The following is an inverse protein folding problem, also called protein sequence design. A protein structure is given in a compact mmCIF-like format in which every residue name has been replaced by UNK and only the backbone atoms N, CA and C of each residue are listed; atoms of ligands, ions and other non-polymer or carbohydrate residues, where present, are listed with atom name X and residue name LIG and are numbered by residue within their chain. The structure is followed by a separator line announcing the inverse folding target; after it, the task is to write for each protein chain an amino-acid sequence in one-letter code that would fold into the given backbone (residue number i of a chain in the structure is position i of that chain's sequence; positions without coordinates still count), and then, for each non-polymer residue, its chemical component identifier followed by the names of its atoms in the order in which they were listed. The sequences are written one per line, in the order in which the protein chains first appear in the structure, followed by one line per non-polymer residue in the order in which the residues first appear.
data_IF_861995266761
#
_entry.id   IF_861995266761
#
_cell.length_a   1.000
_cell.length_b   1.000
_cell.length_c   1.000
_cell.angle_alpha   90.00
_cell.angle_beta   90.00
_cell.angle_gamma   90.00
#
_symmetry.space_group_name_H-M   'P 1'
#
loop_
_entity.id
_entity.type
_entity.pdbx_description
1 polymer ?
#
# COMPACT_ATOMS: atom_id res chain seq x y z
N UNK A 1 14.93 -12.58 -17.47
CA UNK A 1 13.50 -12.68 -17.03
C UNK A 1 13.49 -13.16 -15.51
N UNK A 2 13.15 -11.80 -14.26
CA UNK A 2 12.70 -12.56 -12.63
C UNK A 2 12.17 -13.50 -12.69
N UNK A 3 13.10 -14.78 -11.78
CA UNK A 3 12.03 -16.30 -11.48
C UNK A 3 11.17 -15.63 -10.51
N UNK A 4 9.68 -15.90 -10.63
CA UNK A 4 8.51 -16.01 -9.31
C UNK A 4 9.42 -16.53 -8.46
N UNK A 5 9.09 -16.28 -7.22
CA UNK A 5 8.55 -16.85 -5.81
C UNK A 5 7.67 -17.85 -5.64
N UNK A 6 6.28 -17.55 -6.03
CA UNK A 6 5.39 -17.88 -6.31
C UNK A 6 4.56 -17.43 -7.42
N UNK A 7 4.23 -18.84 -8.02
CA UNK A 7 3.04 -18.38 -9.26
C UNK A 7 1.72 -19.35 -9.02
N UNK A 8 0.55 -19.08 -8.99
CA UNK A 8 -0.38 -19.62 -9.00
C UNK A 8 -1.74 -19.41 -8.54
N UNK A 9 -2.45 -20.33 -9.92
CA UNK A 9 -4.20 -19.54 -9.54
C UNK A 9 -4.26 -18.08 -10.04
N UNK A 10 -3.42 -17.56 -10.67
CA UNK A 10 -3.21 -16.05 -11.52
C UNK A 10 -2.96 -15.13 -10.24
N UNK A 11 -2.24 -15.57 -9.31
CA UNK A 11 -1.41 -14.70 -8.88
C UNK A 11 0.67 -14.68 -8.53
N UNK A 12 0.99 -13.79 -8.88
CA UNK A 12 2.37 -13.80 -8.52
C UNK A 12 3.46 -13.48 -7.65
N UNK A 13 4.04 -14.24 -7.06
CA UNK A 13 4.97 -13.13 -6.03
C UNK A 13 6.56 -13.28 -6.16
N UNK A 14 7.14 -12.37 -6.49
CA UNK A 14 8.45 -11.73 -6.57
C UNK A 14 8.72 -11.36 -5.38
N UNK A 15 10.29 -12.42 -4.42
CA UNK A 15 11.19 -12.07 -3.51
C UNK A 15 12.01 -11.04 -3.96
N UNK A 16 12.29 -9.91 -3.22
CA UNK A 16 13.22 -9.06 -3.75
C UNK A 16 12.71 -7.54 -3.65
N UNK A 17 13.99 -6.50 -3.41
CA UNK A 17 13.70 -4.94 -3.68
C UNK A 17 12.25 -4.53 -4.86
N UNK A 18 12.09 -4.43 -4.72
CA UNK A 18 10.83 -3.69 -5.53
C UNK A 18 11.31 -2.71 -6.67
N UNK A 19 12.51 -2.02 -6.12
CA UNK A 19 13.19 -0.66 -6.90
C UNK A 19 13.79 -1.37 -8.09
N UNK A 20 14.18 -2.70 -7.76
CA UNK A 20 15.01 -4.17 -8.62
C UNK A 20 13.95 -4.55 -9.35
N UNK A 21 12.58 -4.93 -8.91
CA UNK A 21 11.83 -5.97 -9.97
C UNK A 21 10.86 -5.12 -10.67
N UNK A 22 10.39 -3.66 -10.16
CA UNK A 22 9.33 -2.88 -10.92
C UNK A 22 9.65 -2.61 -12.52
N UNK A 23 11.56 -2.10 -12.54
CA UNK A 23 11.75 -1.48 -13.78
C UNK A 23 11.58 -2.88 -14.73
N UNK A 24 11.92 -4.05 -14.63
CA UNK A 24 11.92 -5.20 -15.77
C UNK A 24 9.91 -5.68 -15.69
N UNK A 25 8.97 -5.43 -15.31
CA UNK A 25 7.69 -5.56 -15.64
C UNK A 25 7.37 -4.04 -16.73
N UNK A 26 6.95 -4.27 -17.38
CA UNK A 26 5.88 -4.08 -18.79
C UNK A 26 5.27 -2.92 -18.47
N UNK A 27 5.30 -1.78 -19.17
CA UNK A 27 4.13 -0.62 -19.24
C UNK A 27 2.98 -0.90 -19.62
N UNK A 28 2.33 -0.23 -18.66
CA UNK A 28 0.76 -0.85 -18.72
C UNK A 28 0.24 -2.09 -18.42
N UNK A 29 0.83 -2.76 -17.73
CA UNK A 29 1.06 -4.25 -17.62
C UNK A 29 -0.55 -4.59 -16.86
N UNK A 30 -0.68 -3.63 -15.45
CA UNK A 30 -1.46 -3.77 -14.48
C UNK A 30 -2.77 -2.53 -14.71
N UNK A 31 -3.49 -3.21 -14.30
CA UNK A 31 -4.84 -2.14 -14.54
C UNK A 31 -4.79 -1.10 -13.15
N UNK A 32 -4.49 -1.64 -12.17
CA UNK A 32 -4.65 -1.51 -10.83
C UNK A 32 -3.56 -1.67 -10.10
N UNK A 33 -2.85 -0.44 -9.40
CA UNK A 33 -1.91 -0.67 -7.96
C UNK A 33 -2.93 -0.43 -6.77
N UNK A 34 -2.75 -1.24 -6.26
CA UNK A 34 -3.44 -1.11 -4.74
C UNK A 34 -2.38 -1.24 -4.11
N UNK A 35 -1.76 -0.44 -2.81
CA UNK A 35 -1.07 -0.67 -2.55
C UNK A 35 -0.48 0.18 -1.03
N UNK A 36 0.11 -0.24 0.01
CA UNK A 36 1.16 0.66 1.17
C UNK A 36 1.83 0.48 1.63
N UNK A 37 2.96 1.71 1.02
CA UNK A 37 4.36 1.47 1.72
C UNK A 37 4.63 1.78 2.64
N UNK A 38 6.19 1.55 2.97
CA UNK A 38 6.69 1.68 4.78
C UNK A 38 6.40 3.17 4.71
N UNK A 39 6.27 2.97 6.36
CA UNK A 39 5.96 4.73 6.51
C UNK A 39 6.77 5.74 7.04
N UNK A 40 8.22 5.03 7.33
CA UNK A 40 9.25 5.61 7.56
C UNK A 40 9.23 6.03 9.14
N UNK A 41 8.62 5.00 10.16
CA UNK A 41 8.01 6.04 11.93
C UNK A 41 8.81 5.77 12.66
N UNK A 42 10.24 5.13 12.56
CA UNK A 42 11.22 5.53 13.24
C UNK A 42 12.44 6.52 13.55
N UNK A 43 11.91 7.61 12.35
CA UNK A 43 12.29 9.18 12.66
C UNK A 43 11.62 9.73 13.78
N UNK A 44 12.26 10.29 14.92
CA UNK A 44 12.23 11.31 15.98
C UNK A 44 12.62 12.65 15.17
N UNK A 45 11.70 13.51 15.90
CA UNK A 45 12.30 14.58 16.03
C UNK A 45 12.41 15.11 17.44
N UNK A 46 14.02 15.19 17.87
CA UNK A 46 14.72 15.98 18.97
C UNK A 46 15.24 17.26 19.65
N UNK A 47 14.64 18.40 19.68
CA UNK A 47 14.91 19.59 19.75
C UNK A 47 15.00 19.91 18.15
N UNK A 48 14.82 19.77 17.38
CA UNK A 48 14.48 20.23 15.75
C UNK A 48 15.26 19.12 15.34
N UNK A 49 16.07 18.57 15.55
CA UNK A 49 16.86 17.25 14.76
C UNK A 49 16.29 15.97 14.92
N UNK A 50 16.44 15.08 13.90
CA UNK A 50 16.20 13.63 13.63
C UNK A 50 16.95 12.91 14.87
N UNK A 51 16.05 12.17 15.73
CA UNK A 51 16.66 11.29 16.63
C UNK A 51 16.15 9.73 16.06
N UNK A 52 16.75 8.55 16.12
CA UNK A 52 16.84 7.40 16.06
C UNK A 52 15.93 7.00 17.25
N UNK A 53 14.97 6.03 17.11
CA UNK A 53 14.84 5.28 18.65
C UNK A 53 15.45 4.21 18.63
N UNK A 54 16.48 4.06 19.99
CA UNK A 54 17.75 3.16 20.00
C UNK A 54 17.02 2.51 20.95
N UNK A 55 16.09 2.78 21.74
CA UNK A 55 15.11 2.00 23.41
C UNK A 55 14.00 1.39 23.39
N UNK A 56 13.50 1.32 21.76
CA UNK A 56 12.36 0.20 22.06
C UNK A 56 12.26 -1.12 21.78
N UNK A 57 12.65 -1.70 22.64
CA UNK A 57 12.38 -3.93 22.81
C UNK A 57 10.56 -3.92 22.12
N UNK A 58 9.84 -2.75 22.66
CA UNK A 58 8.46 -3.16 22.23
C UNK A 58 7.78 -2.57 21.11
N UNK A 59 8.13 -1.53 20.20
CA UNK A 59 8.27 -0.82 18.91
C UNK A 59 8.81 -1.78 18.26
N UNK A 60 8.52 -2.82 17.59
CA UNK A 60 8.78 -3.58 16.49
C UNK A 60 9.69 -3.30 15.42
N UNK A 61 10.79 -4.53 15.33
CA UNK A 61 11.25 -4.39 13.76
C UNK A 61 9.82 -4.19 12.69
N UNK A 62 9.21 -3.45 12.72
CA UNK A 62 8.24 -3.61 12.40
C UNK A 62 8.65 -3.78 10.24
N UNK A 63 9.69 -3.72 10.09
CA UNK A 63 10.18 -3.71 8.50
C UNK A 63 11.34 -4.45 8.89
N UNK A 64 11.22 -5.94 8.71
CA UNK A 64 12.69 -6.40 9.24
C UNK A 64 14.16 -5.93 7.78
N UNK A 65 13.37 -5.34 6.35
CA UNK A 65 14.64 -5.01 5.45
C UNK A 65 14.49 -4.17 5.10
N UNK A 66 13.52 -2.94 5.51
CA UNK A 66 13.55 -1.55 5.14
C UNK A 66 13.93 -0.89 6.07
N UNK A 67 14.99 0.36 6.13
CA UNK A 67 15.74 1.25 6.98
C UNK A 67 14.33 2.22 6.89
N UNK A 68 13.67 1.76 8.12
CA UNK A 68 12.27 2.62 8.97
C UNK A 68 13.16 4.07 9.58
N UNK A 69 14.11 4.52 9.08
CA UNK A 69 15.36 5.26 9.61
C UNK A 69 15.49 6.67 8.64
N UNK A 70 15.47 6.64 7.34
CA UNK A 70 15.77 7.17 5.89
C UNK A 70 15.71 8.52 6.18
N UNK A 71 16.16 9.75 5.66
CA UNK A 71 16.22 10.70 5.94
C UNK A 71 15.08 11.40 4.98
N UNK A 72 14.80 12.33 5.40
CA UNK A 72 13.59 12.99 4.54
C UNK A 72 14.12 12.81 2.68
N UNK A 73 15.21 13.37 2.56
CA UNK A 73 15.29 13.35 0.77
C UNK A 73 15.41 11.94 0.45
N UNK A 74 15.91 10.85 0.79
CA UNK A 74 16.16 9.81 1.19
C UNK A 74 14.66 8.91 0.86
N UNK A 75 13.56 9.13 1.44
CA UNK A 75 12.13 8.66 1.77
C UNK A 75 11.52 9.35 0.66
N UNK A 76 12.05 10.66 0.63
CA UNK A 76 11.31 11.41 -0.84
C UNK A 76 11.23 10.99 -2.06
N UNK A 77 13.16 10.63 -2.27
CA UNK A 77 13.68 10.23 -3.48
C UNK A 77 12.99 8.14 -3.74
N UNK A 78 12.65 7.50 -2.96
CA UNK A 78 12.28 6.50 -2.56
C UNK A 78 10.82 6.47 -3.35
N UNK A 79 10.11 7.00 -2.72
CA UNK A 79 8.88 7.56 -3.08
C UNK A 79 8.57 8.08 -4.47
N UNK A 80 9.10 8.77 -4.88
CA UNK A 80 9.23 9.35 -6.03
C UNK A 80 9.43 8.17 -7.07
N UNK A 81 10.51 7.68 -7.03
CA UNK A 81 10.96 6.19 -7.86
C UNK A 81 9.86 5.32 -8.14
N UNK A 82 9.02 5.08 -7.01
CA UNK A 82 8.45 3.74 -6.60
C UNK A 82 7.13 4.72 -7.15
N UNK A 83 6.58 5.49 -6.71
CA UNK A 83 5.19 6.06 -7.75
C UNK A 83 5.40 5.90 -9.22
N UNK A 84 6.71 6.63 -9.88
CA UNK A 84 6.56 6.36 -11.10
C UNK A 84 7.00 5.46 -11.52
N UNK A 85 7.61 4.44 -11.00
CA UNK A 85 7.23 2.72 -11.38
C UNK A 85 5.59 2.04 -11.47
N UNK A 86 5.11 2.82 -10.62
CA UNK A 86 3.75 2.21 -10.27
C UNK A 86 2.69 2.91 -11.18
N UNK A 87 2.98 4.16 -11.36
CA UNK A 87 2.14 5.03 -12.64
C UNK A 87 2.15 4.35 -14.32
N UNK A 88 3.99 3.94 -14.53
CA UNK A 88 4.24 3.23 -15.61
C UNK A 88 3.85 2.05 -16.09
N UNK A 89 3.60 1.09 -14.75
CA UNK A 89 2.80 -0.37 -14.75
C UNK A 89 1.57 -0.33 -14.58
N UNK A 90 1.08 1.06 -14.08
CA UNK A 90 -0.75 0.25 -14.10
C UNK A 90 -0.98 1.91 -14.45
N UNK A 91 -2.64 1.87 -14.88
CA UNK A 91 -3.38 2.84 -15.19
C UNK A 91 -3.83 3.85 -14.00
N UNK A 92 -3.97 3.24 -12.58
CA UNK A 92 -4.42 3.82 -11.88
C UNK A 92 -3.56 2.78 -10.57
N UNK A 93 -3.54 4.02 -9.40
CA UNK A 93 -2.22 3.97 -8.41
C UNK A 93 -3.73 4.28 -7.20
N UNK A 94 -3.19 3.05 -6.44
CA UNK A 94 -4.10 3.28 -4.98
C UNK A 94 -3.28 3.12 -3.74
N UNK A 95 -2.20 4.72 -3.34
CA UNK A 95 -1.46 4.44 -2.59
C UNK A 95 -2.46 4.93 -0.96
N UNK A 96 -1.84 4.18 -0.40
CA UNK A 96 -2.46 4.30 1.27
C UNK A 96 -1.64 4.50 1.61
N UNK A 97 -1.35 6.03 2.66
CA UNK A 97 -0.53 6.69 3.42
C UNK A 97 -0.86 7.21 4.62
N UNK A 98 0.11 6.79 5.84
CA UNK A 98 -0.36 7.81 6.72
C UNK A 98 0.91 8.84 6.85
N UNK A 99 0.10 10.44 7.30
CA UNK A 99 1.08 11.17 7.25
C UNK A 99 1.32 11.61 8.85
N UNK A 100 2.79 10.67 8.98
CA UNK A 100 3.16 10.94 10.50
C UNK A 100 4.01 11.90 10.46
N UNK A 101 4.90 12.57 11.70
CA UNK A 101 5.78 13.33 11.94
C UNK A 101 6.83 13.64 11.27
N UNK A 102 7.52 12.30 11.80
CA UNK A 102 8.86 12.41 10.97
C UNK A 102 8.86 12.55 9.21
N UNK A 103 8.03 12.05 8.70
CA UNK A 103 8.03 11.66 7.24
C UNK A 103 7.38 12.87 6.55
N UNK A 104 6.11 13.42 7.31
CA UNK A 104 5.18 14.33 6.28
C UNK A 104 5.83 15.71 5.65
N UNK A 105 7.01 16.14 5.67
CA UNK A 105 7.12 17.01 5.11
C UNK A 105 7.71 15.94 3.37
N UNK A 106 8.17 15.15 3.59
CA UNK A 106 8.70 14.31 2.44
C UNK A 106 7.02 13.90 1.61
N UNK A 107 6.09 13.50 2.42
CA UNK A 107 4.90 13.37 1.66
C UNK A 107 4.39 14.45 1.34
N UNK A 108 4.46 15.68 1.96
CA UNK A 108 3.96 16.80 0.96
C UNK A 108 4.13 17.00 -0.08
N UNK A 109 5.90 17.02 -0.21
CA UNK A 109 6.79 16.82 -1.51
C UNK A 109 6.53 16.27 -2.30
N UNK A 110 6.25 14.97 -2.19
CA UNK A 110 5.31 13.99 -2.75
C UNK A 110 4.20 14.44 -3.53
N UNK A 111 3.06 14.83 -3.21
CA UNK A 111 1.76 15.28 -2.90
C UNK A 111 1.87 16.19 -4.48
N UNK A 112 3.14 17.38 -3.52
CA UNK A 112 3.13 18.40 -4.69
C UNK A 112 3.99 18.37 -6.19
N UNK A 113 4.78 17.05 -6.12
CA UNK A 113 5.13 16.56 -6.94
C UNK A 113 4.45 16.32 -8.26
N UNK A 114 3.40 14.95 -7.36
CA UNK A 114 2.62 14.54 -8.44
C UNK A 114 0.85 14.82 -8.55
N UNK A 115 0.82 16.44 -8.23
CA UNK A 115 -0.22 17.20 -8.24
C UNK A 115 -0.84 16.75 -9.48
N UNK A 116 -0.69 16.96 -10.12
CA UNK A 116 -1.12 16.58 -11.62
C UNK A 116 -1.79 15.32 -11.79
N UNK A 117 -0.97 14.28 -11.52
CA UNK A 117 -1.23 12.72 -11.71
C UNK A 117 -2.00 12.51 -10.48
N UNK A 118 -2.52 12.86 -9.41
CA UNK A 118 -3.44 12.87 -8.48
C UNK A 118 -4.87 13.42 -8.84
N UNK A 119 -5.62 12.05 -8.92
CA UNK A 119 -7.27 12.15 -9.44
C UNK A 119 -8.17 12.19 -8.54
N UNK A 120 -7.77 11.71 -7.23
CA UNK A 120 -8.88 11.97 -6.29
C UNK A 120 -7.88 11.45 -4.91
N UNK A 121 -8.81 12.12 -3.83
CA UNK A 121 -7.99 11.55 -2.44
C UNK A 121 -9.33 10.36 -1.81
N UNK A 122 -8.94 9.81 -0.73
CA UNK A 122 -9.83 8.99 -0.22
C UNK A 122 -9.58 8.85 1.13
N UNK A 123 -10.62 9.21 2.31
CA UNK A 123 -9.93 9.35 3.51
C UNK A 123 -10.41 8.00 4.16
N UNK A 124 -9.47 7.02 4.43
CA UNK A 124 -9.83 5.42 5.24
C UNK A 124 -9.98 6.23 6.51
N UNK A 125 -11.12 6.36 7.04
CA UNK A 125 -11.59 6.40 9.09
C UNK A 125 -11.49 5.54 9.77
N UNK A 126 -10.45 5.01 10.44
CA UNK A 126 -10.54 3.89 11.16
C UNK A 126 -11.52 3.75 12.50
N UNK A 127 -11.78 4.91 12.69
CA UNK A 127 -13.07 5.40 13.68
C UNK A 127 -12.91 5.87 14.63
N UNK A 128 -11.22 5.21 15.54
CA UNK A 128 -10.81 5.58 16.72
C UNK A 128 -9.19 5.75 16.37
N UNK A 129 -8.48 6.63 16.82
CA UNK A 129 -6.85 6.76 16.48
C UNK A 129 -6.53 5.63 18.24
N UNK A 130 -5.14 5.29 17.77
CA UNK A 130 -4.49 5.04 19.41
C UNK A 130 -4.14 6.11 19.96
N UNK A 131 -4.14 6.11 21.36
CA UNK A 131 -4.35 7.40 22.30
C UNK A 131 -2.85 7.83 21.98
N UNK A 132 -3.04 9.02 22.04
CA UNK A 132 -1.36 9.80 22.10
C UNK A 132 -0.55 9.58 23.34
N UNK A 133 0.80 9.10 23.33
CA UNK A 133 1.31 9.16 24.56
C UNK A 133 1.99 10.46 25.37
N UNK A 134 1.55 11.87 24.89
CA UNK A 134 1.12 12.56 25.69
C UNK A 134 0.29 13.65 25.32
N UNK A 135 -0.03 14.32 26.32
CA UNK A 135 -1.30 15.79 26.44
C UNK A 135 -1.07 16.77 24.85
N UNK A 136 -1.86 16.92 24.51
CA UNK A 136 -1.70 18.07 23.49
C UNK A 136 -1.49 17.53 22.01
N UNK A 137 -1.43 16.57 22.09
CA UNK A 137 -1.09 15.58 20.51
C UNK A 137 -2.39 14.98 20.08
N UNK A 138 -2.47 15.24 18.63
CA UNK A 138 -3.65 15.01 17.83
C UNK A 138 -3.74 13.09 18.01
N UNK A 139 -4.88 12.21 18.15
CA UNK A 139 -4.71 11.11 17.93
C UNK A 139 -5.18 10.60 16.51
N UNK A 140 -4.24 9.96 15.68
CA UNK A 140 -4.24 10.14 14.24
C UNK A 140 -5.81 8.74 14.28
N UNK A 141 -6.54 8.94 13.48
CA UNK A 141 -7.89 8.02 13.08
C UNK A 141 -8.12 8.13 12.06
N UNK A 142 -7.08 8.46 10.88
CA UNK A 142 -7.23 8.61 9.97
C UNK A 142 -5.85 8.25 8.77
N UNK A 143 -5.98 7.61 7.80
CA UNK A 143 -4.96 7.67 6.16
C UNK A 143 -5.69 8.06 5.38
N UNK A 144 -4.73 8.68 4.27
CA UNK A 144 -5.03 8.97 3.14
C UNK A 144 -4.78 7.83 1.93
N UNK A 145 -5.94 8.04 1.39
CA UNK A 145 -5.21 7.03 -0.03
C UNK A 145 -5.53 7.99 -1.10
N UNK A 146 -3.80 8.13 -1.61
CA UNK A 146 -4.30 8.76 -3.18
C UNK A 146 -4.78 8.20 -4.03
N UNK A 147 -5.01 8.68 -4.64
CA UNK A 147 -5.40 8.37 -6.39
C UNK A 147 -4.41 8.71 -7.53
N UNK A 148 -3.63 7.99 -7.93
CA UNK A 148 -2.75 8.62 -8.86
C UNK A 148 -3.09 7.84 -10.51
N UNK A 149 -3.44 8.73 -11.35
CA UNK A 149 -3.95 8.08 -12.81
C UNK A 149 -3.37 8.64 -13.86
N UNK A 150 -2.67 7.92 -14.29
CA UNK A 150 -1.67 8.02 -15.27
C UNK A 150 -1.69 9.42 -16.83
N UNK A 151 -2.90 9.16 -17.05
CA UNK A 151 -3.39 10.60 -17.60
C UNK A 151 -4.71 11.42 -16.78
N UNK A 152 -4.40 11.50 -15.90
CA UNK A 152 -5.81 12.32 -15.07
C UNK A 152 -5.98 13.25 -15.86
N UNK A 153 -7.31 13.27 -16.41
CA UNK A 153 -8.44 13.91 -16.88
C UNK A 153 -8.88 15.40 -16.25
N UNK A 154 -8.74 16.46 -17.05
CA UNK A 154 -9.73 17.74 -15.47
C UNK A 154 -11.01 17.18 -14.88
N UNK A 155 -11.64 16.13 -15.88
CA UNK A 155 -12.87 15.83 -14.97
C UNK A 155 -12.74 15.13 -13.67
N UNK A 156 -13.77 15.14 -13.19
CA UNK A 156 -14.34 13.78 -11.98
C UNK A 156 -14.02 12.68 -12.14
N UNK A 157 -14.50 12.13 -13.31
CA UNK A 157 -15.05 10.84 -13.61
C UNK A 157 -13.78 9.73 -13.54
N UNK A 158 -13.74 8.92 -13.43
CA UNK A 158 -12.52 7.87 -13.70
C UNK A 158 -13.34 7.29 -14.82
N UNK A 159 -11.86 6.90 -15.79
CA UNK A 159 -12.15 6.18 -16.89
C UNK A 159 -12.54 4.25 -16.98
N UNK A 160 -11.87 4.47 -16.04
CA UNK A 160 -12.39 2.66 -15.27
C UNK A 160 -12.67 2.45 -14.36
N UNK A 161 -13.99 3.21 -13.46
CA UNK A 161 -14.64 2.73 -12.69
C UNK A 161 -15.49 2.33 -12.87
N UNK A 162 -16.52 1.23 -12.28
CA UNK A 162 -17.22 0.11 -12.02
C UNK A 162 -18.55 0.65 -11.24
N UNK A 163 -18.34 1.22 -10.31
CA UNK A 163 -19.63 1.54 -9.42
C UNK A 163 -20.63 2.50 -9.85
N UNK A 164 -21.95 2.72 -9.17
CA UNK A 164 -22.94 3.48 -9.76
C UNK A 164 -23.27 4.75 -9.20
N UNK A 165 -23.45 5.73 -9.71
CA UNK A 165 -23.39 6.95 -8.62
C UNK A 165 -24.17 6.76 -7.71
N UNK A 166 -23.28 7.31 -6.60
CA UNK A 166 -23.75 7.50 -5.09
C UNK A 166 -23.24 5.82 -4.27
N UNK A 167 -22.75 5.22 -5.04
CA UNK A 167 -22.30 4.07 -4.33
C UNK A 167 -21.11 4.30 -3.91
N UNK A 168 -19.93 5.35 -4.05
CA UNK A 168 -18.65 5.79 -3.56
C UNK A 168 -18.47 7.08 -3.01
N UNK A 169 -17.83 6.81 -2.02
CA UNK A 169 -17.72 8.07 -0.84
C UNK A 169 -16.25 8.72 -0.86
N UNK A 170 -15.74 9.32 -1.02
CA UNK A 170 -14.04 9.73 -0.61
C UNK A 170 -14.12 9.60 1.58
N UNK A 171 -14.91 9.13 2.02
CA UNK A 171 -14.60 8.87 3.32
C UNK A 171 -15.22 7.22 3.14
N UNK A 172 -13.88 6.41 3.78
CA UNK A 172 -14.54 4.67 3.56
C UNK A 172 -14.16 4.82 5.45
N UNK A 173 -14.88 4.39 6.23
CA UNK A 173 -15.20 3.89 7.41
C UNK A 173 -14.68 2.42 7.62
N UNK A 174 -13.83 2.10 7.67
CA UNK A 174 -13.30 0.76 8.03
C UNK A 174 -12.52 0.59 9.08
N UNK A 175 -12.66 -0.42 9.84
CA UNK A 175 -11.56 -0.57 11.27
C UNK A 175 -10.36 -1.30 10.59
N UNK A 176 -9.16 -1.34 11.42
CA UNK A 176 -7.87 -2.22 10.95
C UNK A 176 -8.41 -3.28 10.82
N UNK A 177 -7.71 -3.62 10.11
CA UNK A 177 -7.64 -5.06 9.89
C UNK A 177 -7.14 -6.16 11.11
N UNK A 178 -7.36 -7.35 11.35
CA UNK A 178 -6.88 -8.33 12.19
C UNK A 178 -5.44 -8.07 12.59
N UNK A 179 -4.66 -7.92 13.64
CA UNK A 179 -3.25 -8.16 13.70
C UNK A 179 -2.71 -9.52 13.75
N UNK A 180 -2.08 -9.88 12.31
CA UNK A 180 -1.86 -11.23 12.13
C UNK A 180 -0.83 -10.97 13.19
N UNK A 181 -0.31 -12.21 14.06
CA UNK A 181 0.71 -12.71 15.25
C UNK A 181 2.14 -12.16 14.20
N UNK A 182 3.01 -11.16 15.05
CA UNK A 182 3.94 -10.49 14.32
C UNK A 182 4.03 -9.36 13.39
N UNK A 183 2.84 -8.80 12.89
CA UNK A 183 2.75 -8.00 11.63
C UNK A 183 1.26 -6.66 12.35
N UNK A 184 2.59 -5.39 12.64
CA UNK A 184 1.67 -4.21 13.02
C UNK A 184 1.44 -3.46 12.35
N UNK A 185 0.73 -3.42 11.06
CA UNK A 185 0.34 -2.58 10.15
C UNK A 185 -0.17 -3.15 8.87
N UNK A 186 -0.69 -4.01 8.50
CA UNK A 186 -1.58 -3.60 7.33
C UNK A 186 -2.81 -3.54 7.30
N UNK A 187 -3.48 -2.80 6.42
CA UNK A 187 -4.41 -2.10 5.76
C UNK A 187 -5.27 -3.06 5.58
N UNK A 188 -6.37 -2.86 5.86
CA UNK A 188 -8.15 -4.36 6.35
C UNK A 188 -7.89 -4.59 4.78
N UNK A 189 -8.22 -6.29 4.66
CA UNK A 189 -8.83 -6.53 3.28
C UNK A 189 -9.76 -6.09 2.67
N UNK A 190 -11.34 -5.18 3.62
CA UNK A 190 -12.14 -4.82 3.25
C UNK A 190 -11.80 -3.46 2.13
N UNK A 191 -10.42 -2.60 2.54
CA UNK A 191 -10.39 -1.83 1.72
C UNK A 191 -9.33 -1.82 0.51
N UNK A 192 -8.93 -3.19 0.38
CA UNK A 192 -8.25 -3.19 -1.06
C UNK A 192 -9.22 -4.09 -1.73
N UNK A 193 -10.39 -4.67 -1.20
CA UNK A 193 -11.45 -5.23 -2.09
C UNK A 193 -12.21 -4.16 -2.56
N UNK A 194 -12.50 -3.20 -1.92
CA UNK A 194 -13.10 -1.61 -2.29
C UNK A 194 -13.04 -1.37 -3.18
N UNK A 195 -11.30 -1.16 -3.18
CA UNK A 195 -10.72 -0.73 -4.35
C UNK A 195 -10.54 -1.34 -5.48
N UNK A 196 -10.20 -3.00 -5.57
CA UNK A 196 -10.31 -3.70 -6.20
C UNK A 196 -12.00 -3.58 -7.53
N UNK A 197 -12.64 -3.94 -6.59
CA UNK A 197 -14.23 -4.51 -6.92
C UNK A 197 -14.87 -2.81 -7.45
N UNK A 198 -14.15 -1.75 -7.35
CA UNK A 198 -14.87 -0.46 -7.69
C UNK A 198 -13.85 0.05 -9.27
N UNK A 199 -12.55 -0.64 -9.11
CA UNK A 199 -11.68 -0.26 -10.52
C UNK A 199 -11.26 -1.19 -10.84
N UNK A 200 -11.50 -2.46 -11.01
CA UNK A 200 -11.04 -3.64 -11.88
C UNK A 200 -12.16 -4.67 -12.43
N UNK A 201 -12.11 -4.82 -13.16
CA UNK A 201 -12.59 -5.95 -14.10
C UNK A 201 -11.81 -7.41 -13.90
N UNK A 202 -12.29 -8.25 -14.46
CA UNK A 202 -11.90 -9.98 -14.40
C UNK A 202 -10.59 -10.44 -14.73
N UNK A 203 -10.33 -9.63 -15.84
CA UNK A 203 -8.91 -9.82 -16.56
C UNK A 203 -8.25 -8.62 -16.22
N UNK A 204 -8.27 -7.95 -15.09
CA UNK A 204 -7.52 -6.96 -14.61
C UNK A 204 -5.86 -7.89 -13.71
N UNK A 205 -4.98 -7.58 -14.09
CA UNK A 205 -3.79 -7.64 -13.02
C UNK A 205 -3.41 -6.60 -11.84
N UNK A 206 -3.77 -7.16 -10.91
CA UNK A 206 -3.30 -6.11 -9.39
C UNK A 206 -1.86 -6.02 -8.94
N UNK A 207 -1.64 -4.80 -9.43
CA UNK A 207 0.02 -4.46 -8.40
C UNK A 207 -0.08 -4.34 -7.14
N UNK A 208 0.94 -4.95 -6.42
CA UNK A 208 1.74 -4.48 -5.23
C UNK A 208 2.48 -4.86 -5.08
N UNK A 209 3.11 -3.37 -5.05
CA UNK A 209 5.14 -3.71 -4.81
C UNK A 209 5.51 -3.59 -3.33
N UNK A 210 4.52 -3.88 -2.21
CA UNK A 210 4.73 -3.49 -0.74
C UNK A 210 4.00 -4.63 -0.22
N UNK A 211 3.83 -5.90 -0.72
CA UNK A 211 2.51 -6.66 -0.65
C UNK A 211 2.90 -7.53 0.76
N UNK A 212 3.68 -7.64 1.71
CA UNK A 212 3.61 -8.33 2.64
C UNK A 212 3.64 -9.45 3.03
N UNK A 213 2.67 -9.26 3.90
CA UNK A 213 1.51 -10.27 4.30
C UNK A 213 0.58 -11.19 3.29
N UNK A 214 0.63 -10.17 1.81
CA UNK A 214 -0.40 -10.50 0.94
C UNK A 214 -1.73 -10.08 0.94
N UNK A 215 -2.22 -9.17 1.79
CA UNK A 215 -4.04 -8.74 2.20
C UNK A 215 -4.78 -8.71 0.58
N UNK A 216 -3.81 -7.62 -0.27
CA UNK A 216 -3.66 -7.27 -1.45
C UNK A 216 -4.03 -8.74 -2.40
N UNK A 217 -3.53 -9.88 -2.50
CA UNK A 217 -3.28 -10.48 -3.47
C UNK A 217 -4.35 -11.49 -3.17
N UNK A 218 -4.51 -11.62 -1.08
CA UNK A 218 -5.78 -12.70 -0.87
C UNK A 218 -6.90 -11.91 -1.60
N UNK A 219 -7.23 -10.14 -1.54
CA UNK A 219 -8.03 -9.75 -2.06
C UNK A 219 -8.44 -9.75 -3.44
N UNK A 220 -7.40 -9.27 -4.36
CA UNK A 220 -7.61 -9.64 -5.73
C UNK A 220 -7.75 -10.84 -6.26
N UNK A 221 -7.31 -12.20 -5.50
CA UNK A 221 -7.95 -13.50 -5.68
C UNK A 221 -9.33 -13.82 -5.15
N UNK A 222 -9.67 -13.37 -3.81
CA UNK A 222 -11.33 -13.29 -3.88
C UNK A 222 -12.22 -13.05 -4.69
N UNK A 223 -11.97 -11.80 -5.58
CA UNK A 223 -12.81 -11.29 -6.43
C UNK A 223 -12.35 -11.67 -7.78
N UNK A 224 -11.69 -12.80 -7.84
CA UNK A 224 -11.48 -13.20 -9.58
C UNK A 224 -10.65 -12.91 -10.35
N UNK A 225 -9.48 -11.58 -9.49
CA UNK A 225 -8.43 -10.96 -10.13
C UNK A 225 -6.98 -12.01 -9.92
N UNK A 226 -6.10 -11.53 -11.39
CA UNK A 226 -5.13 -11.73 -10.98
C UNK A 226 -4.34 -10.71 -10.63
N UNK A 227 -3.18 -11.16 -9.72
CA UNK A 227 -2.42 -10.26 -8.91
C UNK A 227 -0.76 -10.68 -8.92
N UNK A 228 0.24 -9.78 -9.13
CA UNK A 228 1.76 -9.50 -8.78
C UNK A 228 1.85 -8.45 -7.64
N UNK A 229 2.57 -9.35 -6.45
CA UNK A 229 2.95 -9.06 -5.55
C UNK A 229 4.31 -9.18 -5.21
N UNK A 230 4.97 -7.75 -4.76
CA UNK A 230 6.75 -7.93 -4.91
C UNK A 230 7.15 -7.49 -2.91
N UNK A 231 7.46 -8.43 -2.75
CA UNK A 231 7.89 -8.19 -1.24
C UNK A 231 9.46 -9.09 -0.67
N UNK A 232 10.09 -7.62 -0.26
CA UNK A 232 11.54 -7.96 0.41
C UNK A 232 12.09 -9.25 1.20
N UNK A 233 10.93 -9.38 1.89
CA UNK A 233 11.16 -10.52 2.97
C UNK A 233 10.72 -11.82 3.04
N UNK A 234 11.85 -12.44 2.55
CA UNK A 234 11.35 -14.05 2.33
C UNK A 234 10.00 -14.36 3.56
N UNK A 235 10.34 -14.33 4.53
CA UNK A 235 9.36 -14.79 5.73
C UNK A 235 8.00 -14.33 5.16
N UNK A 236 7.94 -13.22 5.23
CA UNK A 236 6.42 -12.43 4.44
C UNK A 236 5.88 -12.99 3.40
N UNK A 237 6.97 -13.47 2.06
CA UNK A 237 6.17 -14.23 1.05
C UNK A 237 5.96 -15.45 1.56
N UNK A 238 6.93 -16.10 2.56
CA UNK A 238 5.77 -17.22 3.01
C UNK A 238 4.87 -17.27 3.38
N UNK A 239 4.40 -16.30 4.45
CA UNK A 239 3.08 -16.06 4.98
C UNK A 239 2.17 -15.84 4.09
N UNK A 240 2.23 -14.62 3.05
CA UNK A 240 1.49 -14.30 2.03
C UNK A 240 1.00 -15.66 0.90
N UNK A 241 2.19 -16.93 0.66
CA UNK A 241 1.72 -17.88 -0.29
C UNK A 241 0.83 -19.16 1.24
N UNK A 242 0.73 -18.98 2.35
CA UNK A 242 0.15 -19.71 3.30
C UNK A 242 -1.15 -18.94 3.05
N UNK A 243 -1.36 -17.94 3.25
CA UNK A 243 -2.82 -17.57 3.64
C UNK A 243 -3.25 -17.62 2.16
N UNK A 244 -2.96 -17.59 1.06
CA UNK A 244 -3.24 -17.71 -0.42
C UNK A 244 -4.07 -19.24 -0.60
N UNK A 245 -2.65 -19.96 0.12
CA UNK A 245 -3.67 -21.62 -0.14
C UNK A 245 -4.63 -21.39 0.54
N UNK A 246 -5.02 -21.20 1.94
CA UNK A 246 -6.14 -21.15 2.93
C UNK A 246 -7.27 -21.17 2.81
N UNK A 247 -7.46 -19.77 1.55
CA UNK A 247 -8.73 -19.38 1.05
C UNK A 247 -9.36 -20.70 -0.01
N UNK A 248 -8.87 -21.67 -0.38
CA UNK A 248 -8.72 -22.74 -1.43
C UNK A 248 -9.06 -23.74 -1.03
N UNK A 249 -9.42 -23.99 0.30
CA UNK A 249 -10.15 -24.87 1.31
C UNK A 249 -11.59 -24.38 1.66
N UNK A 250 -11.84 -23.63 1.84
CA UNK A 250 -13.19 -23.14 1.94
C UNK A 250 -14.41 -22.89 0.88
N UNK A 251 -14.21 -23.73 -0.24
CA UNK A 251 -14.44 -23.36 -1.45
C UNK A 251 -15.43 -24.77 -1.99
N UNK A 252 -14.73 -26.10 -0.87
CA UNK A 252 -14.20 -27.03 -1.29
C UNK A 252 -15.14 -28.12 -0.18
N UNK A 253 -16.13 -27.05 0.80
CA UNK A 253 -16.87 -27.89 1.65
C UNK A 253 -18.25 -27.39 1.69
#
# INVERSE_FOLDING_TARGET
MIKPYYEENGITIYHGDCMDIMPQLQDDLCGLTVTSPPYNMRTRIRNGEYTTRENSEHFSKKYDHFGDDLSIDEYFKFHLNALNEMIRISGLVFWNIQIVTGSKEAIFKIIGRFAKEIKDVIVWDKGHGQPAMHENVINKAAEFILIFEKEASAGRAFKNAFFKRGEMTDIWRMKRGENLKGHGATFPKSLARRAIEGWSQNDVIILDPFCGTGTSLVAAREEGRRAIGIEISEKYCEIAVKRLAQGVLDFTS
#
